data_IF_449730013082
#
_entry.id   IF_449730013082
#
_cell.length_a   1.000
_cell.length_b   1.000
_cell.length_c   1.000
_cell.angle_alpha   90.00
_cell.angle_beta   90.00
_cell.angle_gamma   90.00
#
_symmetry.space_group_name_H-M   'P 1'
#
loop_
_entity.id
_entity.type
_entity.pdbx_description
1 polymer ?
#
# COMPACT_ATOMS: atom_id res chain seq x y z
N UNK A 1 14.69 23.00 -5.07
CA UNK A 1 14.67 21.89 -5.82
C UNK A 1 13.47 21.91 -5.98
N UNK A 2 13.07 21.88 -7.42
CA UNK A 2 11.92 22.39 -8.02
C UNK A 2 11.04 21.76 -9.39
N UNK A 3 10.54 20.64 -9.29
CA UNK A 3 10.14 19.62 -10.72
C UNK A 3 10.13 18.23 -10.08
N UNK A 4 10.39 17.95 -8.92
CA UNK A 4 10.91 16.23 -8.82
C UNK A 4 9.33 15.51 -7.44
N UNK A 5 8.98 16.01 -6.85
CA UNK A 5 7.62 16.34 -5.90
C UNK A 5 6.36 15.67 -6.41
N UNK A 6 6.36 14.63 -7.34
CA UNK A 6 5.02 14.11 -7.77
C UNK A 6 5.85 12.41 -7.68
N UNK A 7 5.01 12.01 -6.64
CA UNK A 7 5.45 10.32 -6.08
C UNK A 7 4.39 10.01 -6.73
N UNK A 8 4.49 8.81 -7.64
CA UNK A 8 3.27 8.02 -8.07
C UNK A 8 2.95 7.18 -6.89
N UNK A 9 2.16 6.87 -6.90
CA UNK A 9 1.09 6.43 -6.11
C UNK A 9 0.81 4.86 -6.60
N UNK A 10 1.58 3.28 -5.87
CA UNK A 10 0.31 2.24 -6.81
C UNK A 10 0.40 1.36 -5.32
N UNK A 11 -0.75 0.66 -5.67
CA UNK A 11 -1.81 -0.41 -4.93
C UNK A 11 -1.15 -1.15 -5.66
N UNK A 12 -0.72 -2.37 -4.96
CA UNK A 12 -1.01 -3.85 -4.89
C UNK A 12 -1.89 -4.67 -3.90
N UNK A 13 -2.55 -5.63 -4.83
CA UNK A 13 -3.68 -6.38 -4.44
C UNK A 13 -2.55 -7.98 -4.12
N UNK A 14 -2.96 -8.20 -3.64
CA UNK A 14 -2.19 -9.67 -3.02
C UNK A 14 -3.29 -10.65 -3.30
N UNK A 15 -3.14 -11.48 -4.14
CA UNK A 15 -3.88 -12.94 -4.82
C UNK A 15 -3.11 -14.28 -3.73
N UNK A 16 -3.80 -14.55 -2.47
CA UNK A 16 -2.90 -15.78 -1.93
C UNK A 16 -3.78 -16.73 -0.99
N UNK A 17 -3.47 -17.27 -1.29
CA UNK A 17 -4.59 -18.69 -0.59
C UNK A 17 -5.00 -18.21 1.33
N UNK A 18 -6.22 -18.45 1.59
CA UNK A 18 -6.43 -17.88 3.05
C UNK A 18 -5.29 -19.15 4.18
N UNK A 19 -4.96 -19.89 3.92
CA UNK A 19 -3.78 -20.75 4.22
C UNK A 19 -2.72 -19.75 4.77
N UNK A 20 -2.31 -19.02 3.93
CA UNK A 20 -1.19 -17.93 4.29
C UNK A 20 -1.12 -16.83 4.63
N UNK A 21 -2.35 -16.86 5.66
CA UNK A 21 -2.71 -15.58 6.17
C UNK A 21 -1.79 -15.48 7.31
N UNK A 22 -1.35 -15.81 8.03
CA UNK A 22 -0.67 -15.92 8.94
C UNK A 22 1.27 -15.11 8.34
N UNK A 23 1.44 -16.14 7.40
CA UNK A 23 2.63 -15.39 6.72
C UNK A 23 2.16 -13.69 6.11
N UNK A 24 1.59 -13.93 5.52
CA UNK A 24 0.95 -12.25 4.91
C UNK A 24 0.92 -11.42 6.23
N UNK A 25 0.21 -11.80 7.18
CA UNK A 25 0.48 -10.53 8.45
C UNK A 25 2.11 -9.81 8.72
N UNK A 26 3.00 -11.37 8.45
CA UNK A 26 4.45 -10.99 8.84
C UNK A 26 5.15 -9.91 7.12
N UNK A 27 4.56 -10.63 6.14
CA UNK A 27 4.91 -9.52 4.89
C UNK A 27 4.43 -8.31 5.46
N UNK A 28 3.03 -7.96 5.70
CA UNK A 28 2.27 -6.77 5.90
C UNK A 28 2.80 -6.03 6.82
N UNK A 29 3.42 -6.38 7.89
CA UNK A 29 4.05 -5.63 8.82
C UNK A 29 5.53 -5.20 8.21
N UNK A 30 6.46 -6.30 7.63
CA UNK A 30 7.48 -5.46 6.93
C UNK A 30 7.34 -4.34 6.06
N UNK A 31 6.19 -4.39 5.31
CA UNK A 31 5.96 -3.56 4.26
C UNK A 31 5.32 -2.19 5.04
N UNK A 32 5.07 -1.90 5.88
CA UNK A 32 4.41 -0.59 6.49
C UNK A 32 5.53 -0.43 7.31
N UNK A 33 6.81 -0.86 7.40
CA UNK A 33 8.59 -0.55 7.86
C UNK A 33 8.85 -0.06 6.37
N UNK A 34 8.25 -0.23 5.23
CA UNK A 34 9.18 0.51 3.87
C UNK A 34 7.88 1.04 3.68
N UNK A 35 7.40 1.50 4.05
CA UNK A 35 6.75 3.03 3.68
C UNK A 35 5.38 2.62 2.54
N UNK A 36 4.95 1.74 2.77
CA UNK A 36 3.45 0.98 2.45
C UNK A 36 2.93 1.73 2.97
N UNK A 37 1.39 1.80 2.88
CA UNK A 37 0.44 2.23 3.67
C UNK A 37 -0.83 1.43 3.16
N UNK A 38 -2.09 1.22 3.76
CA UNK A 38 -3.26 1.04 4.08
C UNK A 38 -4.40 1.85 3.70
N UNK A 39 -4.09 3.01 3.68
CA UNK A 39 -5.05 4.50 3.32
C UNK A 39 -4.15 5.41 1.96
N UNK A 40 -5.22 5.35 1.12
CA UNK A 40 -4.76 6.06 -0.67
C UNK A 40 -6.07 6.81 -0.13
N UNK A 41 -5.02 7.99 -1.06
CA UNK A 41 -6.22 9.68 -1.32
C UNK A 41 -7.28 8.89 -2.80
N UNK A 42 -8.28 8.89 -3.10
CA UNK A 42 -9.10 8.60 -3.90
C UNK A 42 -8.99 9.93 -5.04
N UNK A 43 -9.49 9.92 -6.15
CA UNK A 43 -9.46 10.62 -7.30
C UNK A 43 -9.96 12.48 -6.99
N UNK A 44 -11.21 12.30 -5.56
CA UNK A 44 -10.93 13.36 -4.78
C UNK A 44 -10.21 13.89 -3.88
N UNK A 45 -8.94 13.21 -3.68
CA UNK A 45 -8.28 13.38 -2.73
C UNK A 45 -8.73 13.13 -1.19
N UNK A 46 -9.99 12.19 -0.99
CA UNK A 46 -10.55 11.50 0.00
C UNK A 46 -9.66 10.57 0.65
N UNK A 47 -9.50 10.51 1.81
CA UNK A 47 -8.75 9.20 2.18
C UNK A 47 -9.68 8.03 2.12
N UNK A 48 -9.00 6.74 1.56
CA UNK A 48 -9.53 5.97 1.28
C UNK A 48 -8.72 4.59 1.98
N UNK A 49 -9.59 3.84 3.07
CA UNK A 49 -8.92 2.54 3.63
C UNK A 49 -8.73 1.49 2.40
N UNK A 50 -7.39 0.44 2.27
CA UNK A 50 -7.39 -0.15 1.29
C UNK A 50 -8.03 -1.43 2.18
N UNK A 51 -8.46 -2.47 1.06
CA UNK A 51 -8.87 -4.04 1.87
C UNK A 51 -7.75 -4.61 2.35
N UNK A 52 -7.94 -5.18 2.68
CA UNK A 52 -7.06 -6.34 3.97
C UNK A 52 -5.79 -7.08 3.18
N UNK A 53 -6.11 -7.33 2.08
CA UNK A 53 -5.19 -7.46 1.05
C UNK A 53 -4.07 -6.77 0.12
N UNK A 54 -4.66 -5.65 0.12
CA UNK A 54 -3.86 -4.36 -0.62
C UNK A 54 -3.62 -3.05 0.02
N UNK A 55 -2.25 -3.23 -0.48
CA UNK A 55 -1.61 -2.26 0.40
C UNK A 55 -0.73 -0.79 -0.62
N UNK A 56 -0.64 0.00 -0.58
CA UNK A 56 -0.24 1.24 -1.19
C UNK A 56 1.16 1.85 -1.07
N UNK A 57 1.69 2.06 -2.23
CA UNK A 57 3.35 2.20 -2.15
C UNK A 57 3.77 3.83 -3.23
N UNK A 58 4.67 4.48 -2.55
CA UNK A 58 4.86 5.62 -2.81
C UNK A 58 6.24 5.68 -3.75
N UNK A 59 6.10 5.65 -4.80
CA UNK A 59 7.50 5.71 -5.44
C UNK A 59 8.19 6.86 -6.01
N UNK A 60 9.38 6.79 -5.79
CA UNK A 60 10.36 8.04 -5.73
C UNK A 60 10.99 8.42 -7.14
#
# INVERSE_FOLDING_TARGET
>A
MEGKNKFNTYVVSFDYPSSYSSVFLRLRSLMYDMNFSSIVADEYGIPRQLNENSVMTPTY
#
